data_IF_693473395017
#
_entry.id   IF_693473395017
#
_cell.length_a   1.000
_cell.length_b   1.000
_cell.length_c   1.000
_cell.angle_alpha   90.00
_cell.angle_beta   90.00
_cell.angle_gamma   90.00
#
_symmetry.space_group_name_H-M   'P 1'
#
loop_
_entity.id
_entity.type
_entity.pdbx_description
1 polymer ?
#
# COMPACT_ATOMS: atom_id res chain seq x y z
N UNK A 1 -31.06 11.31 14.85
CA UNK A 1 -31.45 9.96 14.26
C UNK A 1 -31.67 10.23 12.52
N UNK A 2 -30.57 10.63 11.78
CA UNK A 2 -30.58 11.05 10.52
C UNK A 2 -30.37 9.48 9.59
N UNK A 3 -31.44 9.71 9.14
CA UNK A 3 -31.68 8.28 8.00
C UNK A 3 -30.93 8.48 6.64
N UNK A 4 -29.57 8.03 6.59
CA UNK A 4 -29.14 7.76 5.29
C UNK A 4 -29.88 6.78 3.94
N UNK A 5 -30.63 7.55 2.90
CA UNK A 5 -31.07 7.24 1.84
C UNK A 5 -29.94 6.62 1.38
N UNK A 6 -30.20 5.25 1.10
CA UNK A 6 -29.78 4.23 0.87
C UNK A 6 -30.38 4.30 -0.68
N UNK A 7 -29.80 5.34 -1.73
CA UNK A 7 -30.19 5.14 -3.17
C UNK A 7 -29.36 3.49 -3.49
N UNK A 8 -29.89 2.75 -4.16
CA UNK A 8 -29.67 1.19 -4.48
C UNK A 8 -29.08 1.67 -6.08
N UNK A 9 -27.64 1.97 -5.85
CA UNK A 9 -26.76 1.37 -6.57
C UNK A 9 -26.59 0.40 -7.24
N UNK A 10 -27.28 -0.16 -8.42
CA UNK A 10 -27.04 -1.25 -9.28
C UNK A 10 -25.89 -1.53 -9.26
N UNK A 11 -25.32 -2.37 -8.67
CA UNK A 11 -23.62 -2.61 -8.91
C UNK A 11 -22.65 -3.25 -7.42
N UNK A 12 -22.22 -3.65 -7.49
CA UNK A 12 -21.38 -4.39 -6.47
C UNK A 12 -21.30 -3.08 -4.85
N UNK A 13 -22.17 -3.62 -4.02
CA UNK A 13 -21.92 -3.00 -2.79
C UNK A 13 -20.59 -2.10 -2.98
N UNK A 14 -20.41 -1.08 -2.22
CA UNK A 14 -19.08 -0.06 -1.84
C UNK A 14 -19.02 -0.66 -0.63
N UNK A 15 -17.89 -1.86 -0.77
CA UNK A 15 -16.87 -1.95 0.46
C UNK A 15 -17.26 -0.93 1.74
N UNK A 16 -16.45 -1.70 3.06
CA UNK A 16 -15.84 -0.62 4.50
C UNK A 16 -14.85 0.17 3.38
N UNK A 17 -14.91 1.61 3.37
CA UNK A 17 -14.62 2.69 2.85
C UNK A 17 -12.78 2.58 3.44
N UNK A 18 -12.13 2.16 4.16
CA UNK A 18 -10.83 1.59 4.79
C UNK A 18 -10.12 0.78 4.40
N UNK A 19 -11.00 -0.29 3.87
CA UNK A 19 -10.72 -1.79 3.19
C UNK A 19 -10.45 -1.58 1.78
N UNK A 20 -11.29 -0.88 0.97
CA UNK A 20 -11.31 -0.86 0.00
C UNK A 20 -10.43 0.53 -0.98
N UNK A 21 -9.97 1.51 -0.21
CA UNK A 21 -9.53 2.26 -1.22
C UNK A 21 -8.04 2.28 -0.82
N UNK A 22 -7.18 1.92 -1.96
CA UNK A 22 -5.45 2.34 -1.67
C UNK A 22 -5.63 3.77 -1.91
N UNK A 23 -4.23 4.49 -0.72
CA UNK A 23 -3.91 5.40 -0.49
C UNK A 23 -2.39 5.19 -1.64
N UNK A 24 -2.17 6.59 -2.72
CA UNK A 24 -1.09 6.74 -3.40
C UNK A 24 -0.11 7.54 -2.82
N UNK A 25 0.92 6.77 -2.04
CA UNK A 25 2.16 7.11 -2.19
C UNK A 25 3.47 7.48 -2.42
N UNK A 26 3.82 8.87 -2.86
CA UNK A 26 4.88 9.22 -3.25
C UNK A 26 5.88 9.26 -3.12
N UNK A 27 7.07 8.99 -3.22
CA UNK A 27 8.64 9.84 -2.55
C UNK A 27 9.30 10.08 -3.49
N UNK A 28 10.56 10.51 -3.06
CA UNK A 28 12.29 10.58 -4.27
C UNK A 28 12.96 9.76 -3.62
N UNK A 29 13.69 9.19 -4.47
CA UNK A 29 14.87 8.48 -4.48
C UNK A 29 16.01 8.84 -4.86
N UNK A 30 16.89 8.31 -5.05
CA UNK A 30 18.22 8.92 -5.61
C UNK A 30 18.25 7.78 -7.09
N UNK A 31 19.09 8.31 -8.47
CA UNK A 31 19.32 7.29 -9.18
C UNK A 31 19.52 5.70 -9.25
N UNK A 32 21.03 5.90 -7.88
CA UNK A 32 21.48 4.57 -7.83
C UNK A 32 20.31 3.34 -6.74
N UNK A 33 19.61 4.44 -6.01
CA UNK A 33 18.09 3.58 -5.50
C UNK A 33 17.36 2.81 -6.01
N UNK A 34 17.06 3.76 -7.39
CA UNK A 34 15.89 3.21 -8.28
C UNK A 34 16.67 1.87 -8.79
N UNK A 35 17.93 1.92 -9.56
CA UNK A 35 17.99 1.05 -9.90
C UNK A 35 18.36 -0.37 -9.37
N UNK A 36 18.71 0.22 -8.14
CA UNK A 36 18.92 -1.08 -7.00
C UNK A 36 17.54 -1.75 -7.26
N UNK A 37 16.45 -0.70 -6.46
CA UNK A 37 14.89 -1.46 -6.29
C UNK A 37 14.40 -2.27 -7.63
N UNK A 38 15.05 -1.73 -8.89
CA UNK A 38 14.77 -2.59 -10.55
C UNK A 38 15.39 -3.81 -10.47
N UNK A 39 16.29 -3.75 -10.30
CA UNK A 39 16.87 -5.12 -10.03
C UNK A 39 16.25 -6.31 -9.39
N UNK A 40 15.91 -5.71 -7.90
CA UNK A 40 14.89 -6.30 -7.39
C UNK A 40 14.10 -6.72 -7.65
N UNK A 41 13.33 -5.73 -8.03
CA UNK A 41 11.95 -6.27 -8.56
C UNK A 41 11.68 -7.11 -9.28
N UNK A 42 12.89 -6.88 -10.54
CA UNK A 42 13.24 -8.18 -11.78
C UNK A 42 13.60 -9.40 -11.29
N UNK A 43 14.54 -9.25 -10.68
CA UNK A 43 14.78 -10.73 -9.28
C UNK A 43 13.32 -11.52 -9.10
N UNK A 44 12.44 -10.56 -8.41
CA UNK A 44 11.52 -11.57 -7.80
C UNK A 44 10.08 -11.98 -8.91
N UNK A 45 10.03 -11.07 -9.99
CA UNK A 45 9.17 -11.00 -11.08
C UNK A 45 7.70 -10.10 -10.86
N UNK A 46 8.41 -9.07 -9.93
CA UNK A 46 7.37 -7.86 -9.46
C UNK A 46 7.46 -6.36 -9.95
N UNK A 47 6.11 -5.88 -9.81
CA UNK A 47 6.51 -4.52 -9.84
C UNK A 47 7.62 -3.70 -8.93
N UNK A 48 7.99 -2.65 -9.25
CA UNK A 48 8.55 -1.76 -8.70
C UNK A 48 7.51 -1.38 -7.24
N UNK A 49 6.66 -0.92 -7.46
CA UNK A 49 5.39 -0.47 -6.56
C UNK A 49 5.38 -1.37 -5.27
N UNK A 50 5.19 -2.44 -5.93
CA UNK A 50 5.12 -3.85 -4.89
C UNK A 50 6.64 -4.16 -4.23
N UNK A 51 7.05 -3.87 -5.04
CA UNK A 51 8.78 -4.15 -4.08
C UNK A 51 9.30 -2.99 -2.88
N UNK A 52 8.85 -1.63 -3.67
CA UNK A 52 8.93 -0.90 -2.77
C UNK A 52 7.58 -1.20 -1.33
N UNK A 53 6.51 -1.57 -1.47
CA UNK A 53 5.59 -1.73 -0.51
C UNK A 53 5.68 -3.17 0.13
N UNK A 54 6.46 -4.15 0.08
CA UNK A 54 6.68 -5.25 0.62
C UNK A 54 8.31 -4.96 1.60
N UNK A 55 8.93 -3.56 1.00
CA UNK A 55 9.68 -3.15 1.96
C UNK A 55 9.72 -2.47 2.73
N UNK A 56 8.60 -1.50 2.76
CA UNK A 56 7.95 -0.45 3.45
C UNK A 56 7.02 -1.24 4.32
N UNK A 57 6.62 -2.69 4.25
CA UNK A 57 5.92 -3.52 4.93
C UNK A 57 6.75 -4.26 5.93
N UNK A 58 8.08 -4.34 5.33
CA UNK A 58 8.82 -5.06 6.44
C UNK A 58 9.13 -4.65 7.18
N UNK A 59 9.75 -3.42 7.10
CA UNK A 59 10.20 -2.08 7.99
C UNK A 59 9.16 -1.69 8.86
N UNK A 60 7.75 -1.29 8.48
CA UNK A 60 6.94 -1.07 9.22
C UNK A 60 6.79 -2.56 10.56
N UNK A 61 6.95 -3.72 10.48
CA UNK A 61 6.57 -5.02 10.89
C UNK A 61 7.92 -5.24 11.97
N UNK A 62 8.89 -4.00 11.59
CA UNK A 62 10.30 -4.71 12.45
C UNK A 62 10.09 -3.52 13.31
N UNK A 63 9.63 -2.81 13.57
CA UNK A 63 9.57 -0.99 14.08
C UNK A 63 8.23 -1.72 14.94
N UNK A 64 7.43 -1.88 15.01
CA UNK A 64 6.49 -2.53 15.96
C UNK A 64 6.24 -3.17 17.15
N UNK A 65 7.94 -4.24 16.55
CA UNK A 65 8.34 -4.81 17.90
C UNK A 65 9.24 -3.79 19.02
N UNK A 66 9.48 -2.68 18.32
CA UNK A 66 10.86 -1.82 19.35
C UNK A 66 9.82 -1.25 20.25
N UNK A 67 8.69 -1.12 19.66
CA UNK A 67 7.53 -0.03 20.75
C UNK A 67 6.79 -0.53 21.95
N UNK A 68 7.12 -1.72 21.70
CA UNK A 68 6.07 -2.31 22.90
C UNK A 68 7.10 -3.36 24.24
N UNK A 69 8.37 -2.53 24.17
CA UNK A 69 9.31 -2.61 25.76
C UNK A 69 9.60 -1.64 26.51
#
# INVERSE_FOLDING_TARGET
MGTLDNKLQRGRPAGPTELVRSHRLVTFVTEAEFDRMSQLASADNKSLSATAYDLLMHGLRTTSKIDNN
#
